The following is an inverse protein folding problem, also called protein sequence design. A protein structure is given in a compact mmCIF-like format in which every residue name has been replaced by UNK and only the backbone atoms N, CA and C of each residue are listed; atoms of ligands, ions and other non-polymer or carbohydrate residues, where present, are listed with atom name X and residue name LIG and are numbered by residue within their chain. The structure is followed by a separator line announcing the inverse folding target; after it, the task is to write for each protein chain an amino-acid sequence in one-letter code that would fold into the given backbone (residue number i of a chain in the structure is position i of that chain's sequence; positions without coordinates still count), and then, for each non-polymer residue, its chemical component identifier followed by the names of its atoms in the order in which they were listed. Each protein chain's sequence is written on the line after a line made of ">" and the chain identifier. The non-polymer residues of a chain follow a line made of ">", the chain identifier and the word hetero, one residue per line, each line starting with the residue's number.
data_IF_383040977996
#
_entry.id   IF_383040977996
#
_cell.length_a   1.000
_cell.length_b   1.000
_cell.length_c   1.000
_cell.angle_alpha   90.00
_cell.angle_beta   90.00
_cell.angle_gamma   90.00
#
_symmetry.space_group_name_H-M   'P 1'
#
loop_
_entity.id
_entity.type
_entity.pdbx_description
1 polymer ?
#
# COMPACT_ATOMS: atom_id res chain seq x y z
N UNK A 1 4.40 -4.14 -12.84
CA UNK A 1 4.54 -4.13 -11.77
C UNK A 1 4.35 -2.77 -11.04
N UNK A 2 3.98 -2.72 -9.66
CA UNK A 2 3.54 -1.57 -9.04
C UNK A 2 4.70 -0.23 -9.08
N UNK A 3 5.91 -0.87 -9.14
CA UNK A 3 6.78 0.45 -9.82
C UNK A 3 7.38 0.97 -8.65
N UNK A 4 6.80 1.05 -7.29
CA UNK A 4 7.10 2.04 -6.03
C UNK A 4 7.33 1.18 -5.22
N UNK A 5 7.54 1.87 -3.83
CA UNK A 5 7.87 1.55 -2.41
C UNK A 5 6.91 2.04 -1.97
N UNK A 6 6.04 1.54 -1.40
CA UNK A 6 5.38 2.25 -0.46
C UNK A 6 5.53 2.53 1.26
N UNK A 7 6.19 3.48 1.41
CA UNK A 7 7.22 3.41 2.96
C UNK A 7 6.55 4.48 3.64
N UNK A 8 6.23 3.62 4.77
CA UNK A 8 5.74 4.54 5.86
C UNK A 8 6.62 4.26 6.85
N UNK A 9 7.09 5.25 7.79
CA UNK A 9 7.65 5.90 8.72
C UNK A 9 6.79 6.80 9.46
N UNK A 10 7.03 6.66 10.73
CA UNK A 10 6.28 7.47 11.99
C UNK A 10 7.14 7.47 13.06
N UNK A 11 6.70 7.78 13.89
CA UNK A 11 7.44 7.89 15.39
C UNK A 11 7.59 9.20 16.29
N UNK A 12 8.13 9.63 17.21
CA UNK A 12 8.19 10.65 18.13
C UNK A 12 9.52 10.37 18.88
N UNK A 13 9.35 11.45 20.03
CA UNK A 13 10.52 11.13 20.82
C UNK A 13 11.33 10.25 21.26
N UNK A 14 10.71 8.84 21.40
CA UNK A 14 10.60 7.60 22.34
C UNK A 14 11.04 6.78 21.10
N UNK A 15 9.82 7.11 20.11
CA UNK A 15 9.79 5.88 19.55
C UNK A 15 10.10 5.70 17.88
N UNK A 16 10.43 5.10 16.70
CA UNK A 16 10.74 5.60 15.52
C UNK A 16 10.68 4.02 14.69
N UNK A 17 9.88 3.89 14.05
CA UNK A 17 9.37 2.64 12.84
C UNK A 17 9.25 3.47 11.64
N UNK A 18 9.76 1.79 10.93
CA UNK A 18 10.17 2.20 9.15
C UNK A 18 9.50 0.83 8.59
N UNK A 19 8.78 0.87 7.74
CA UNK A 19 8.24 -0.38 6.72
C UNK A 19 8.03 0.01 5.34
N UNK A 20 7.92 -1.03 4.55
CA UNK A 20 7.97 -1.34 3.19
C UNK A 20 6.72 -2.12 2.74
N UNK A 21 5.02 -1.81 2.56
CA UNK A 21 4.14 -2.20 2.42
C UNK A 21 4.36 -2.99 0.96
N UNK A 22 3.62 -3.86 0.92
CA UNK A 22 3.79 -5.07 -0.25
C UNK A 22 2.69 -4.74 -1.07
N UNK A 23 2.62 -5.08 -2.26
CA UNK A 23 1.43 -5.05 -3.30
C UNK A 23 0.99 -6.11 -4.24
N UNK A 24 0.79 -5.71 -5.29
CA UNK A 24 0.96 -7.23 -6.09
C UNK A 24 2.00 -6.87 -7.35
N UNK A 25 2.28 -8.33 -7.80
CA UNK A 25 3.24 -8.35 -8.81
C UNK A 25 3.13 -8.66 -10.01
N UNK A 26 4.03 -8.13 -11.21
CA UNK A 26 3.15 -8.10 -12.68
C UNK A 26 2.85 -9.10 -13.03
N UNK A 27 1.93 -8.52 -14.04
CA UNK A 27 1.84 -10.05 -15.03
C UNK A 27 2.95 -10.02 -15.97
N UNK A 28 2.69 -11.52 -16.83
CA UNK A 28 3.58 -11.38 -18.12
C UNK A 28 2.91 -11.97 -18.74
N UNK A 29 3.79 -12.49 -20.19
CA UNK A 29 3.44 -13.23 -21.34
C UNK A 29 3.54 -14.61 -20.21
N UNK A 30 2.54 -15.32 -20.65
CA UNK A 30 2.17 -16.73 -19.72
C UNK A 30 1.92 -16.86 -18.26
N UNK A 31 1.79 -15.42 -17.48
CA UNK A 31 1.97 -15.61 -16.26
C UNK A 31 0.98 -14.21 -15.89
N UNK A 32 0.12 -14.63 -14.53
CA UNK A 32 -0.63 -13.57 -13.27
C UNK A 32 0.31 -13.48 -12.88
N UNK A 33 0.22 -12.11 -12.27
CA UNK A 33 1.20 -11.45 -10.81
C UNK A 33 0.32 -12.60 -9.70
N UNK A 34 1.50 -12.47 -8.48
CA UNK A 34 1.33 -12.67 -7.77
C UNK A 34 0.87 -11.93 -6.52
N UNK A 35 -0.44 -12.03 -5.18
CA UNK A 35 -0.87 -11.01 -4.97
C UNK A 35 -0.26 -10.40 -3.62
N UNK A 36 0.27 -9.08 -3.42
CA UNK A 36 0.59 -8.87 -2.04
C UNK A 36 1.85 -9.51 -1.48
N UNK A 37 3.07 -9.41 -2.69
CA UNK A 37 4.18 -9.69 -2.65
C UNK A 37 5.37 -8.31 -2.40
N UNK A 38 6.26 -8.65 -2.00
CA UNK A 38 7.33 -7.42 -2.54
C UNK A 38 8.27 -7.79 -3.99
N UNK A 39 8.15 -7.38 -4.81
CA UNK A 39 8.47 -7.61 -6.14
C UNK A 39 10.16 -6.72 -6.34
N UNK A 40 10.07 -5.48 -5.44
CA UNK A 40 11.32 -4.56 -5.86
C UNK A 40 12.46 -4.63 -4.73
N UNK A 41 11.97 -4.85 -3.62
CA UNK A 41 12.64 -5.02 -2.28
C UNK A 41 12.14 -6.36 -1.21
N UNK A 42 12.83 -7.68 -1.78
CA UNK A 42 12.28 -9.04 -1.83
C UNK A 42 13.28 -9.65 0.28
N UNK A 43 13.87 -8.75 0.09
CA UNK A 43 14.30 -9.48 1.51
C UNK A 43 13.90 -8.33 2.76
N UNK A 44 12.58 -7.46 2.71
CA UNK A 44 11.79 -6.54 3.74
C UNK A 44 10.86 -7.88 3.82
N UNK A 45 10.43 -8.76 5.26
CA UNK A 45 9.70 -9.02 6.21
C UNK A 45 8.75 -8.22 6.38
N UNK A 46 7.06 -8.42 6.45
CA UNK A 46 6.71 -7.30 6.98
C UNK A 46 7.12 -8.00 8.65
N UNK A 47 6.83 -7.08 9.47
CA UNK A 47 7.13 -7.21 11.19
C UNK A 47 5.54 -7.63 11.28
N UNK A 48 5.60 -8.60 12.08
CA UNK A 48 4.15 -9.55 12.55
C UNK A 48 3.45 -8.77 13.30
N UNK A 49 1.92 -8.85 13.24
CA UNK A 49 0.99 -7.74 14.10
C UNK A 49 1.18 -7.49 15.70
N UNK A 50 1.41 -8.95 16.57
CA UNK A 50 2.16 -9.01 17.53
C UNK A 50 3.17 -8.35 17.87
N UNK A 51 4.66 -8.41 17.42
CA UNK A 51 5.82 -8.04 17.45
C UNK A 51 5.54 -5.85 17.15
N UNK A 52 4.75 -5.78 16.28
CA UNK A 52 4.08 -4.11 16.03
C UNK A 52 3.69 -3.75 17.45
N UNK A 53 2.52 -4.58 17.96
CA UNK A 53 1.58 -3.82 18.69
C UNK A 53 2.14 -3.81 20.13
N UNK A 54 3.03 -4.98 20.01
CA UNK A 54 3.91 -4.69 21.55
C UNK A 54 5.31 -3.81 21.82
N UNK A 55 5.62 -3.78 20.43
CA UNK A 55 6.93 -2.56 20.60
C UNK A 55 6.60 -1.28 20.46
N UNK A 56 5.84 -0.69 19.97
CA UNK A 56 4.87 0.60 19.00
C UNK A 56 3.42 0.97 19.97
N UNK A 57 3.46 1.83 20.20
CA UNK A 57 2.08 2.19 20.42
C UNK A 57 0.98 2.72 19.76
N UNK A 58 0.79 1.59 18.87
CA UNK A 58 0.11 1.44 17.77
C UNK A 58 -0.76 0.22 17.77
N UNK A 59 -2.25 0.14 16.94
CA UNK A 59 -3.00 -0.98 16.55
C UNK A 59 -3.42 -1.31 15.43
N UNK A 60 -2.97 -2.53 14.53
CA UNK A 60 -2.92 -2.69 13.47
C UNK A 60 -4.79 -3.10 13.18
N UNK A 61 -5.37 -1.93 12.22
CA UNK A 61 -6.62 -2.18 12.26
C UNK A 61 -7.33 -3.18 11.27
N UNK A 62 -6.39 -2.94 9.95
CA UNK A 62 -7.01 -4.13 8.99
C UNK A 62 -5.47 -4.10 8.32
N UNK A 63 -5.64 -5.40 7.65
CA UNK A 63 -4.08 -5.94 6.49
C UNK A 63 -4.80 -6.71 5.48
N UNK A 64 -5.33 -6.30 4.71
CA UNK A 64 -5.95 -7.13 3.83
C UNK A 64 -5.18 -6.92 2.25
N UNK A 65 -5.82 -8.00 1.62
CA UNK A 65 -5.50 -7.96 0.31
C UNK A 65 -6.64 -7.23 -0.65
N UNK A 66 -6.64 -6.60 -1.18
CA UNK A 66 -7.79 -5.85 -1.83
C UNK A 66 -8.07 -6.49 -3.05
N UNK A 67 -8.74 -7.87 -3.57
CA UNK A 67 -9.23 -8.31 -4.13
C UNK A 67 -9.85 -7.81 -5.75
N UNK A 68 -9.10 -8.49 -6.53
CA UNK A 68 -9.53 -8.04 -8.03
C UNK A 68 -9.04 -6.56 -8.17
N UNK A 69 -8.02 -5.97 -7.81
CA UNK A 69 -7.91 -4.46 -7.29
C UNK A 69 -6.10 -4.78 -8.43
N UNK A 70 -5.61 -5.70 -8.80
CA UNK A 70 -4.78 -5.66 -9.88
C UNK A 70 -5.03 -5.46 -11.61
N UNK A 71 -4.50 -4.99 -12.15
CA UNK A 71 -4.82 -4.46 -13.70
C UNK A 71 -5.35 -5.75 -14.46
N UNK A 72 -5.97 -5.74 -15.26
CA UNK A 72 -6.54 -6.85 -16.09
C UNK A 72 -5.93 -6.84 -17.25
N UNK A 73 -6.16 -8.30 -18.11
CA UNK A 73 -5.44 -8.51 -19.23
C UNK A 73 -5.58 -9.95 -19.26
N UNK A 74 -5.28 -10.24 -20.10
CA UNK A 74 -5.18 -11.82 -20.65
C UNK A 74 -4.21 -12.46 -19.60
N UNK A 75 -3.33 -11.69 -19.16
CA UNK A 75 -2.72 -11.79 -17.53
C UNK A 75 -3.47 -11.13 -16.89
N UNK A 76 -4.08 -11.32 -15.27
CA UNK A 76 -4.01 -10.20 -14.15
C UNK A 76 -2.94 -9.61 -13.44
N UNK A 77 -2.38 -8.65 -13.53
CA UNK A 77 -1.54 -8.01 -12.19
C UNK A 77 -2.24 -9.10 -10.60
N UNK A 78 -1.16 -8.91 -10.16
CA UNK A 78 -1.75 -9.24 -9.03
C UNK A 78 -2.21 -8.14 -7.96
N UNK A 79 -2.83 -8.05 -6.61
CA UNK A 79 -4.31 -7.70 -6.41
C UNK A 79 -3.13 -7.03 -5.36
N UNK A 80 -2.87 -5.88 -4.68
CA UNK A 80 -2.09 -4.69 -4.06
C UNK A 80 -2.97 -5.36 -2.34
N UNK A 81 -2.47 -4.44 -1.41
CA UNK A 81 -2.95 -4.28 -0.15
C UNK A 81 -3.47 -2.96 0.22
N UNK A 82 -4.44 -3.23 1.84
CA UNK A 82 -4.97 -1.99 2.27
C UNK A 82 -4.70 -2.37 3.64
N UNK A 83 -4.00 -1.68 4.17
CA UNK A 83 -3.04 -1.31 5.91
C UNK A 83 -3.60 -0.05 6.78
N UNK A 84 -4.24 -0.39 7.58
CA UNK A 84 -4.31 0.04 8.70
C UNK A 84 -3.92 0.59 10.04
N UNK A 85 -3.61 1.41 10.60
CA UNK A 85 -2.73 1.43 11.99
C UNK A 85 -3.69 2.81 12.82
N UNK A 86 -4.53 2.47 13.96
CA UNK A 86 -4.52 3.40 14.92
C UNK A 86 -3.24 3.83 15.64
N UNK A 87 -3.32 5.17 15.70
CA UNK A 87 -2.11 5.75 16.53
C UNK A 87 -2.62 5.44 17.85
N UNK A 88 -1.53 4.90 19.09
CA UNK A 88 -1.97 5.23 20.69
C UNK A 88 -1.16 6.32 21.73
N UNK A 89 -0.48 6.86 20.26
CA UNK A 89 0.02 8.09 20.90
C UNK A 89 0.10 9.17 20.02
N UNK A 90 0.64 10.41 20.39
CA UNK A 90 0.87 11.32 19.16
C UNK A 90 1.89 11.36 18.45
N UNK A 91 2.35 11.16 17.17
CA UNK A 91 3.07 10.99 16.33
C UNK A 91 3.48 11.81 15.08
N UNK A 92 4.83 11.78 14.49
CA UNK A 92 4.84 12.64 13.24
C UNK A 92 4.68 10.92 12.37
N UNK A 93 4.05 10.98 11.09
CA UNK A 93 4.02 10.28 10.22
C UNK A 93 4.47 10.88 8.55
N UNK A 94 5.19 10.06 8.10
CA UNK A 94 6.01 10.61 6.88
C UNK A 94 5.57 9.28 6.00
N UNK A 95 5.21 9.39 4.60
CA UNK A 95 4.99 8.84 3.76
C UNK A 95 5.70 8.87 2.80
N UNK A 96 6.29 8.14 2.30
CA UNK A 96 6.80 8.36 0.07
C UNK A 96 6.82 7.00 -0.12
N UNK A 97 5.83 7.41 -1.55
CA UNK A 97 4.94 5.95 -2.18
C UNK A 97 4.69 6.80 -3.40
N UNK A 98 4.62 5.81 -4.70
CA UNK A 98 4.67 6.29 -6.00
C UNK A 98 3.20 6.40 -6.43
N UNK A 99 2.27 6.39 -7.66
CA UNK A 99 1.44 6.00 -8.37
C UNK A 99 0.21 6.62 -7.90
N UNK A 100 -0.06 8.09 -7.20
CA UNK A 100 -1.08 8.33 -6.77
C UNK A 100 -1.91 9.43 -7.54
N UNK A 101 -0.98 9.41 -9.08
CA UNK A 101 -2.14 10.60 -9.68
C UNK A 101 -2.04 9.97 -10.95
N UNK A 102 -0.70 9.17 -11.25
CA UNK A 102 -0.89 8.29 -12.89
C UNK A 102 -0.73 6.81 -12.18
N UNK A 103 -1.68 5.79 -12.74
CA UNK A 103 -1.42 4.31 -13.12
C UNK A 103 -0.12 3.67 -13.46
N UNK A 104 -0.15 2.66 -12.72
CA UNK A 104 0.79 1.77 -13.66
C UNK A 104 0.28 1.37 -15.28
N UNK A 105 0.73 1.42 -16.26
CA UNK A 105 0.23 1.56 -17.52
C UNK A 105 0.41 0.13 -17.54
N UNK A 106 -0.88 -0.48 -18.16
CA UNK A 106 -0.88 -1.90 -19.01
C UNK A 106 -0.22 -2.14 -20.64
N UNK A 107 -0.04 -3.42 -20.37
CA UNK A 107 0.78 -3.73 -21.90
C UNK A 107 0.19 -4.41 -22.34
N UNK A 108 0.23 -4.40 -23.88
CA UNK A 108 -0.32 -5.59 -25.06
C UNK A 108 -1.61 -5.34 -24.97
N UNK A 109 -2.40 -4.46 -24.84
CA UNK A 109 -3.87 -4.06 -24.78
C UNK A 109 -4.38 -4.43 -23.16
N UNK A 110 -3.33 -4.73 -22.36
CA UNK A 110 -3.79 -4.93 -20.73
C UNK A 110 -4.49 -3.77 -20.76
N UNK A 111 -5.59 -3.80 -19.33
CA UNK A 111 -5.78 -2.08 -18.39
C UNK A 111 -4.97 -2.13 -17.57
N UNK A 112 -4.55 -0.65 -17.28
CA UNK A 112 -4.00 0.19 -15.82
C UNK A 112 -4.12 -0.41 -14.65
N UNK A 113 -3.42 -0.51 -13.77
CA UNK A 113 -3.53 -0.95 -12.42
C UNK A 113 -4.17 0.63 -12.00
N UNK A 114 -4.66 -0.03 -10.66
CA UNK A 114 -4.94 1.12 -9.88
C UNK A 114 -4.28 1.86 -8.93
N UNK A 115 -4.78 3.16 -8.99
CA UNK A 115 -3.80 3.99 -7.98
C UNK A 115 -3.71 3.72 -6.70
N UNK A 116 -2.84 3.76 -5.88
CA UNK A 116 -2.99 4.28 -4.20
C UNK A 116 -3.86 5.14 -3.33
N UNK A 117 -3.81 4.77 -2.09
CA UNK A 117 -4.20 6.02 -1.67
C UNK A 117 -3.59 6.28 -0.65
N UNK A 118 -3.64 7.13 0.31
CA UNK A 118 -3.06 7.86 1.41
C UNK A 118 -3.82 8.20 2.22
N UNK A 119 -4.55 8.07 3.11
CA UNK A 119 -5.98 8.43 4.52
C UNK A 119 -5.65 8.58 5.78
N UNK A 120 -5.89 9.79 6.58
CA UNK A 120 -6.28 9.55 7.52
C UNK A 120 -7.74 9.64 8.44
N UNK A 121 -8.18 9.03 9.27
CA UNK A 121 -8.66 9.68 9.74
C UNK A 121 -8.83 10.30 11.01
N UNK A 122 -9.13 11.62 11.05
CA UNK A 122 -9.29 12.06 11.92
C UNK A 122 -10.25 11.88 13.58
N UNK A 123 -9.79 12.41 14.62
CA UNK A 123 -11.24 11.97 15.36
C UNK A 123 -12.31 12.31 15.56
N UNK A 124 -12.57 13.88 14.90
CA UNK A 124 -13.95 14.56 14.73
C UNK A 124 -14.31 13.77 13.19
N UNK A 125 -13.62 12.50 12.54
CA UNK A 125 -14.41 12.15 11.68
C UNK A 125 -13.68 12.29 10.13
N UNK A 126 -13.44 13.73 10.01
CA UNK A 126 -12.20 14.04 9.13
C UNK A 126 -11.65 12.96 8.35
N UNK A 127 -11.90 12.90 6.96
CA UNK A 127 -10.68 12.17 5.97
C UNK A 127 -9.87 13.05 5.46
N UNK A 128 -8.72 13.25 6.27
CA UNK A 128 -7.41 13.59 5.23
C UNK A 128 -7.09 12.95 4.41
N UNK A 129 -6.70 13.26 3.15
CA UNK A 129 -5.98 12.55 2.04
C UNK A 129 -4.37 13.15 1.70
N UNK A 130 -3.58 12.52 1.99
CA UNK A 130 -1.57 12.38 1.65
C UNK A 130 -1.64 12.07 0.53
N UNK A 131 -0.83 13.13 0.30
CA UNK A 131 0.11 12.62 -1.13
C UNK A 131 0.95 11.48 -1.27
N UNK A 132 1.58 11.61 -2.57
CA UNK A 132 2.68 10.33 -2.56
C UNK A 132 3.85 10.76 -1.35
N UNK A 133 4.29 12.24 -2.00
CA UNK A 133 5.30 12.54 -0.42
C UNK A 133 4.57 13.27 0.33
N UNK A 134 4.42 12.84 1.35
CA UNK A 134 3.50 13.63 2.33
C UNK A 134 4.22 13.12 3.83
N UNK A 135 3.91 14.72 4.49
CA UNK A 135 4.40 14.14 6.30
C UNK A 135 3.32 14.94 7.10
N UNK A 136 2.94 14.49 8.11
CA UNK A 136 1.47 14.98 9.04
C UNK A 136 1.82 14.39 10.20
N UNK A 137 1.27 14.96 11.40
CA UNK A 137 0.99 14.92 13.05
C UNK A 137 -0.35 14.30 12.93
N UNK A 138 -0.59 12.79 13.66
CA UNK A 138 -1.59 12.16 13.73
C UNK A 138 -1.43 12.44 15.55
N UNK A 139 -2.63 12.64 15.94
CA UNK A 139 -2.99 11.90 17.37
C UNK A 139 -3.52 10.57 17.81
N UNK A 140 -3.38 11.01 19.16
CA UNK A 140 -3.53 9.43 19.82
C UNK A 140 -5.21 9.04 19.47
N UNK A 141 -5.66 7.94 19.05
CA UNK A 141 -7.28 7.77 18.13
C UNK A 141 -7.24 8.06 16.96
N UNK A 142 -6.34 8.31 15.84
CA UNK A 142 -6.45 8.63 14.84
C UNK A 142 -5.70 7.55 14.55
N UNK A 143 -6.71 7.43 12.84
CA UNK A 143 -6.07 6.16 11.87
C UNK A 143 -5.33 6.24 10.79
N UNK A 144 -3.92 6.38 10.51
CA UNK A 144 -3.33 6.08 8.73
C UNK A 144 -3.98 4.93 8.20
N UNK A 145 -3.97 4.89 7.22
CA UNK A 145 -4.75 4.37 6.09
C UNK A 145 -4.01 4.10 4.63
N UNK A 146 -3.39 2.85 4.37
CA UNK A 146 -2.73 3.05 2.87
C UNK A 146 -3.29 2.00 2.28
N UNK A 147 -4.17 2.26 1.10
CA UNK A 147 -4.24 1.04 -0.28
C UNK A 147 -2.91 1.65 -1.14
N UNK A 148 -2.20 0.08 -1.67
CA UNK A 148 -1.13 0.39 -2.37
C UNK A 148 -1.60 0.29 -4.11
N UNK A 149 -0.93 0.96 -4.62
CA UNK A 149 -1.01 1.08 -6.12
C UNK A 149 -0.30 -0.47 -6.61
N UNK A 150 -1.09 -0.97 -7.92
CA UNK A 150 -1.27 -1.96 -8.46
C UNK A 150 -0.73 -2.44 -10.16
N UNK A 151 0.29 -3.28 -10.19
CA UNK A 151 0.03 -3.23 -11.90
C UNK A 151 -0.76 -3.23 -12.48
N UNK A 152 -0.16 -3.26 -13.93
CA UNK A 152 -1.65 -2.87 -15.47
C UNK A 152 -1.31 -4.66 -15.75
N UNK A 153 -2.30 -5.29 -16.12
CA UNK A 153 -2.15 -6.61 -17.00
C UNK A 153 -1.72 -6.61 -18.17
N UNK A 154 -1.59 -7.79 -18.61
CA UNK A 154 -0.28 -8.01 -19.71
C UNK A 154 -1.81 -8.35 -20.80
N UNK A 155 -1.87 -8.48 -22.16
CA UNK A 155 -2.87 -8.93 -23.28
C UNK A 155 -4.01 -7.88 -22.77
N UNK A 156 -5.05 -8.68 -24.11
CA UNK A 156 -5.92 -8.26 -24.30
C UNK A 156 -6.84 -9.19 -22.82
N UNK A 157 -7.40 -8.53 -21.62
CA UNK A 157 -8.70 -9.21 -21.39
C UNK A 157 -9.96 -10.19 -21.92
N UNK A 158 -9.92 -10.21 -23.24
CA UNK A 158 -10.83 -10.91 -24.02
C UNK A 158 -10.18 -12.12 -24.32
N UNK A 159 -9.01 -12.23 -24.34
CA UNK A 159 -7.66 -13.32 -24.53
C UNK A 159 -7.46 -14.17 -23.34
N UNK A 160 -8.32 -14.33 -22.19
CA UNK A 160 -8.15 -15.19 -21.39
C UNK A 160 -8.91 -16.01 -21.07
#
# INVERSE_FOLDING_TARGET
>A
SQGTMNNLTFGNATHQYYETICSGAPAGPGFDGADAIHTHMTNSHLTDPEVLESRLPVRLKTFEIMRGSGGKGQYNAGDGVRRALTFLEDMDVSILSGNRIVPCTGTKGGADGRLGMNQITRLDGEIQTLKGCDSTKIKAGETFMVETPTGGGYGDPHDR
#
